data_IF_215842091362
#
_entry.id   IF_215842091362
#
_cell.length_a   1.000
_cell.length_b   1.000
_cell.length_c   1.000
_cell.angle_alpha   90.00
_cell.angle_beta   90.00
_cell.angle_gamma   90.00
#
_symmetry.space_group_name_H-M   'P 1'
#
loop_
_entity.id
_entity.type
_entity.pdbx_description
1 polymer ?
#
# COMPACT_ATOMS: atom_id res chain seq x y z
N UNK A 1 -7.57 -8.25 2.15
CA UNK A 1 -7.67 -7.84 3.28
C UNK A 1 -8.85 -7.36 3.87
N UNK A 2 -9.30 -7.88 5.45
CA UNK A 2 -10.46 -7.60 6.07
C UNK A 2 -10.03 -6.62 7.10
N UNK A 3 -11.07 -5.93 7.92
CA UNK A 3 -11.29 -4.68 8.66
C UNK A 3 -10.65 -5.64 9.87
N UNK A 4 -10.53 -7.17 10.48
CA UNK A 4 -10.44 -7.36 11.26
C UNK A 4 -8.81 -7.82 10.93
N UNK A 5 -7.91 -7.89 10.18
CA UNK A 5 -5.94 -8.07 9.74
C UNK A 5 -5.64 -6.59 10.30
N UNK A 6 -6.13 -5.49 10.63
CA UNK A 6 -6.12 -4.35 10.72
C UNK A 6 -5.04 -3.92 11.92
N UNK A 7 -4.65 -4.85 13.05
CA UNK A 7 -4.03 -4.59 14.07
C UNK A 7 -2.63 -5.35 13.92
N UNK A 8 -2.59 -6.61 12.90
CA UNK A 8 -1.28 -6.96 12.60
C UNK A 8 -0.76 -6.53 11.61
N UNK A 9 -1.32 -5.71 10.45
CA UNK A 9 -1.34 -5.00 9.29
C UNK A 9 -0.26 -3.68 9.56
N UNK A 10 -1.39 -3.51 10.84
CA UNK A 10 -0.58 -2.19 11.35
C UNK A 10 0.70 -2.12 12.15
N UNK A 11 0.85 -3.09 12.46
CA UNK A 11 2.37 -3.94 13.27
C UNK A 11 3.26 -3.87 12.31
N UNK A 12 3.07 -5.09 11.58
CA UNK A 12 4.14 -4.63 9.77
C UNK A 12 4.25 -3.71 9.64
N UNK A 13 3.44 -2.73 9.17
CA UNK A 13 3.83 -1.12 8.79
C UNK A 13 5.08 -0.30 9.78
N UNK A 14 4.52 -0.65 10.74
CA UNK A 14 5.41 0.34 12.51
C UNK A 14 7.00 -0.77 11.94
N UNK A 15 7.11 -2.00 11.71
CA UNK A 15 8.42 -2.74 11.71
C UNK A 15 9.05 -2.67 10.52
N UNK A 16 8.32 -1.62 9.18
CA UNK A 16 9.22 -1.97 8.27
C UNK A 16 10.00 -0.32 8.01
N UNK A 17 11.14 -0.48 6.83
CA UNK A 17 11.14 1.10 7.30
C UNK A 17 10.74 1.92 5.95
N UNK A 18 10.65 3.23 6.11
CA UNK A 18 10.31 3.40 4.45
C UNK A 18 8.60 3.39 4.64
N UNK A 19 7.83 3.36 5.84
CA UNK A 19 6.63 3.40 5.35
C UNK A 19 6.38 4.15 6.18
N UNK A 20 5.75 5.35 5.96
CA UNK A 20 5.04 6.48 6.76
C UNK A 20 3.55 6.28 7.39
N UNK A 21 3.54 6.51 8.22
CA UNK A 21 2.12 6.40 8.94
C UNK A 21 1.91 7.76 9.22
N UNK A 22 0.01 8.20 8.71
CA UNK A 22 -0.69 9.38 9.06
C UNK A 22 -2.00 9.02 9.80
N UNK A 23 -2.87 10.19 9.70
CA UNK A 23 -4.08 10.23 9.80
C UNK A 23 -5.45 9.29 9.15
N UNK A 24 -4.67 9.04 8.05
CA UNK A 24 -5.45 8.07 6.79
C UNK A 24 -5.17 6.77 7.49
N UNK A 25 -4.06 6.32 8.33
CA UNK A 25 -3.82 4.41 8.51
C UNK A 25 -4.43 4.68 10.43
N UNK A 26 -5.19 5.17 10.64
CA UNK A 26 -6.27 4.68 12.08
C UNK A 26 -6.89 3.82 11.45
N UNK A 27 -7.51 2.68 12.42
CA UNK A 27 -8.80 1.91 12.27
C UNK A 27 -9.69 2.29 11.37
N UNK A 28 -10.18 3.13 11.82
CA UNK A 28 -11.19 4.05 10.86
C UNK A 28 -11.16 4.20 9.60
N UNK A 29 -9.75 5.05 9.23
CA UNK A 29 -9.50 5.65 7.92
C UNK A 29 -9.45 4.28 7.00
N UNK A 30 -8.62 3.21 7.25
CA UNK A 30 -8.57 1.71 7.06
C UNK A 30 -9.58 0.87 6.76
N UNK A 31 -10.31 0.90 7.80
CA UNK A 31 -12.01 0.14 7.38
C UNK A 31 -12.48 1.35 6.37
N UNK A 32 -12.54 2.17 6.09
CA UNK A 32 -13.26 2.65 5.47
C UNK A 32 -12.78 2.95 3.91
N UNK A 33 -11.33 2.98 3.85
CA UNK A 33 -11.06 2.69 2.56
C UNK A 33 -10.96 0.94 1.89
N UNK A 34 -11.14 0.20 3.07
CA UNK A 34 -11.10 -1.26 2.48
C UNK A 34 -12.79 -1.55 1.85
N UNK A 35 -13.31 -0.53 2.78
CA UNK A 35 -15.25 -0.60 2.19
C UNK A 35 -15.35 -0.15 1.03
N UNK A 36 -14.67 1.23 0.51
CA UNK A 36 -14.56 1.93 -0.79
C UNK A 36 -14.12 1.02 -1.94
N UNK A 37 -13.56 0.10 -1.00
CA UNK A 37 -12.60 -1.02 -2.23
C UNK A 37 -12.36 -2.17 -2.13
N UNK A 38 -13.62 -2.57 -2.09
CA UNK A 38 -13.45 -4.13 -1.76
C UNK A 38 -13.03 -5.36 -2.63
N UNK A 39 -12.25 -6.12 -2.13
CA UNK A 39 -11.52 -7.18 -2.52
C UNK A 39 -10.52 -6.77 -3.10
N UNK A 40 -9.67 -5.97 -2.78
CA UNK A 40 -8.28 -5.28 -4.07
C UNK A 40 -7.23 -5.22 -3.30
N UNK A 41 -7.32 -4.79 -1.53
CA UNK A 41 -6.18 -5.11 -0.73
C UNK A 41 -5.79 -6.55 -0.47
N UNK A 42 -4.83 -6.59 -0.16
CA UNK A 42 -4.16 -8.10 -0.21
C UNK A 42 -3.45 -7.82 1.21
N UNK A 43 -3.33 -9.55 2.02
CA UNK A 43 -2.31 -9.88 2.84
C UNK A 43 -1.66 -11.38 2.87
N UNK A 44 -0.84 -11.65 2.84
CA UNK A 44 -0.31 -12.92 3.17
C UNK A 44 -0.08 -13.49 4.52
N UNK A 45 -0.31 -14.46 4.88
CA UNK A 45 -0.52 -15.27 6.08
C UNK A 45 0.72 -16.59 6.25
N UNK A 46 1.32 -17.05 6.97
CA UNK A 46 1.70 -18.20 7.18
C UNK A 46 1.03 -19.28 6.95
N UNK A 47 0.94 -20.43 6.29
CA UNK A 47 0.27 -21.88 6.05
C UNK A 47 -0.28 -21.71 7.79
N UNK A 48 1.12 -22.03 8.69
CA UNK A 48 0.67 -22.58 10.01
C UNK A 48 -0.71 -21.52 10.83
N UNK A 49 -1.03 -20.06 10.24
CA UNK A 49 -1.93 -19.45 10.36
C UNK A 49 -0.95 -18.16 11.87
N UNK A 50 0.16 -18.27 11.77
CA UNK A 50 0.72 -17.83 12.45
C UNK A 50 1.34 -16.19 12.52
N UNK A 51 0.61 -15.49 11.57
CA UNK A 51 0.75 -14.27 11.72
C UNK A 51 0.47 -13.69 10.00
N UNK A 52 0.53 -12.51 9.99
CA UNK A 52 0.38 -12.07 8.78
C UNK A 52 2.01 -11.23 8.50
N UNK A 53 2.34 -11.59 6.79
CA UNK A 53 3.87 -11.52 7.14
C UNK A 53 3.74 -10.55 5.59
N UNK A 54 2.94 -10.31 4.90
CA UNK A 54 2.72 -9.23 4.07
C UNK A 54 1.71 -8.51 3.56
N UNK A 55 1.39 -7.38 3.37
CA UNK A 55 0.07 -6.65 3.37
C UNK A 55 0.20 -5.72 2.31
N UNK A 56 -0.38 -4.87 1.58
CA UNK A 56 -0.53 -3.89 0.50
C UNK A 56 -2.03 -3.31 0.71
N UNK A 57 -2.23 -2.02 0.75
CA UNK A 57 -3.73 -1.31 0.37
C UNK A 57 -3.93 -1.07 -1.05
N UNK A 58 -4.94 -1.55 -1.46
CA UNK A 58 -4.94 -1.18 -3.08
C UNK A 58 -6.78 -0.67 -3.07
N UNK A 59 -6.61 0.14 -4.07
CA UNK A 59 -7.62 1.26 -4.12
C UNK A 59 -7.86 1.66 -5.52
N UNK A 60 -9.18 2.40 -5.72
CA UNK A 60 -8.68 3.14 -7.16
C UNK A 60 -9.51 4.42 -6.58
N UNK A 61 -10.00 5.52 -7.11
CA UNK A 61 -10.77 6.61 -7.44
C UNK A 61 -11.67 6.79 -8.59
N UNK A 62 -11.56 5.74 -9.29
CA UNK A 62 -12.26 5.75 -10.46
C UNK A 62 -11.65 6.03 -11.70
N UNK A 63 -10.62 6.11 -11.94
CA UNK A 63 -9.80 7.40 -12.63
C UNK A 63 -8.14 6.31 -12.66
N UNK A 64 -7.56 6.39 -11.36
CA UNK A 64 -6.21 5.79 -11.06
C UNK A 64 -6.70 5.07 -10.06
N UNK A 65 -5.53 4.05 -9.82
CA UNK A 65 -5.38 3.17 -8.80
C UNK A 65 -4.17 3.94 -8.24
N UNK A 66 -4.33 3.24 -6.80
CA UNK A 66 -2.99 3.20 -5.89
C UNK A 66 -2.26 2.18 -5.01
N UNK A 67 -1.54 2.29 -4.70
CA UNK A 67 -1.01 1.12 -3.57
C UNK A 67 -0.59 2.30 -2.45
N UNK A 68 -0.56 1.55 -0.92
CA UNK A 68 -0.05 2.24 -0.08
C UNK A 68 0.43 0.96 0.72
N UNK A 69 1.62 1.44 1.46
CA UNK A 69 1.91 0.65 2.29
C UNK A 69 2.46 -0.43 2.08
N UNK A 70 2.78 -1.12 0.64
CA UNK A 70 3.72 -2.86 0.66
C UNK A 70 4.84 -3.02 1.99
N UNK A 71 4.77 -3.93 2.70
CA UNK A 71 5.29 -4.34 3.28
C UNK A 71 5.15 -5.89 3.39
N UNK A 72 6.55 -6.55 3.49
CA UNK A 72 6.82 -7.62 4.06
C UNK A 72 7.77 -8.17 4.82
N UNK A 73 7.65 -8.81 5.94
CA UNK A 73 8.23 -8.63 7.20
C UNK A 73 9.60 -9.34 6.45
N UNK A 74 10.60 -8.75 6.99
CA UNK A 74 12.08 -9.21 7.26
C UNK A 74 12.18 -10.75 7.00
N UNK A 75 12.21 -11.29 7.45
CA UNK A 75 11.94 -13.18 7.63
C UNK A 75 11.72 -13.42 6.31
N UNK A 76 10.90 -13.11 5.71
CA UNK A 76 9.77 -13.24 4.30
C UNK A 76 10.47 -12.59 3.23
N UNK A 77 11.54 -11.84 2.97
CA UNK A 77 11.81 -11.05 1.94
C UNK A 77 12.50 -12.21 1.35
N UNK A 78 12.76 -11.54 -0.31
CA UNK A 78 13.23 -12.43 -1.54
C UNK A 78 12.70 -13.78 -1.50
N UNK A 79 11.45 -13.84 -1.06
CA UNK A 79 10.31 -15.01 -1.60
C UNK A 79 9.72 -14.30 -2.74
N UNK A 80 10.01 -13.42 -3.18
CA UNK A 80 9.05 -12.72 -4.66
C UNK A 80 7.45 -12.26 -3.82
N UNK A 81 7.18 -12.13 -2.32
CA UNK A 81 5.48 -11.93 -1.93
C UNK A 81 5.45 -10.39 -2.47
N UNK A 82 6.48 -9.42 -1.99
CA UNK A 82 6.09 -8.56 -2.64
C UNK A 82 6.11 -7.78 -4.05
N UNK A 83 6.58 -8.92 -5.41
CA UNK A 83 6.30 -8.56 -6.25
C UNK A 83 5.07 -9.01 -6.76
N UNK A 84 4.66 -10.59 -5.89
CA UNK A 84 3.34 -11.27 -6.52
C UNK A 84 2.29 -10.36 -5.79
N UNK A 85 2.40 -9.92 -4.55
CA UNK A 85 1.31 -8.79 -4.11
C UNK A 85 1.13 -7.62 -5.48
N UNK A 86 1.65 -7.14 -5.78
CA UNK A 86 1.63 -5.83 -6.73
C UNK A 86 1.47 -6.45 -8.15
N UNK A 87 1.59 -7.60 -8.19
CA UNK A 87 0.74 -8.03 -10.02
C UNK A 87 -0.55 -8.26 -9.50
N UNK A 88 -1.00 -9.32 -8.50
CA UNK A 88 -2.31 -9.46 -8.23
C UNK A 88 -2.93 -8.25 -7.85
N UNK A 89 -2.60 -7.02 -7.12
CA UNK A 89 -3.40 -5.79 -7.16
C UNK A 89 -3.49 -5.10 -8.36
N UNK A 90 -2.61 -5.21 -9.72
CA UNK A 90 -2.50 -4.56 -10.90
C UNK A 90 -3.57 -5.35 -11.97
N UNK A 91 -3.44 -6.66 -11.58
CA UNK A 91 -4.68 -7.12 -12.33
C UNK A 91 -6.36 -6.96 -11.99
N UNK A 92 -6.22 -6.90 -10.51
CA UNK A 92 -7.67 -6.49 -9.80
C UNK A 92 -8.13 -5.21 -10.40
N UNK A 93 -7.04 -4.15 -10.83
CA UNK A 93 -7.10 -2.50 -11.51
C UNK A 93 -7.46 -3.18 -12.78
N UNK A 94 -6.73 -3.73 -13.66
CA UNK A 94 -6.58 -3.93 -14.52
C UNK A 94 -8.60 -4.83 -15.03
N UNK A 95 -9.03 -5.35 -14.24
CA UNK A 95 -10.29 -6.31 -14.29
C UNK A 95 -11.79 -4.55 -13.92
N UNK A 96 -11.10 -3.83 -13.18
CA UNK A 96 -11.80 -2.48 -12.93
C UNK A 96 -11.67 -1.84 -13.68
N UNK A 97 -11.01 -1.75 -14.84
CA UNK A 97 -11.01 -0.63 -15.94
C UNK A 97 -10.36 0.29 -15.58
N UNK A 98 -9.40 0.41 -14.61
CA UNK A 98 -8.35 1.29 -14.08
C UNK A 98 -7.11 1.21 -14.90
N UNK A 99 -6.52 1.93 -15.70
CA UNK A 99 -5.56 1.81 -16.42
C UNK A 99 -3.96 2.10 -15.98
N UNK A 100 -4.00 2.86 -14.82
CA UNK A 100 -2.86 3.34 -14.42
C UNK A 100 -3.17 2.88 -12.98
N UNK A 101 -1.80 3.13 -12.06
CA UNK A 101 -1.86 2.84 -11.00
C UNK A 101 -0.48 3.80 -10.38
N UNK A 102 -0.59 4.38 -9.46
CA UNK A 102 0.52 4.99 -8.69
C UNK A 102 0.74 4.90 -7.06
N UNK A 103 1.57 5.17 -6.99
CA UNK A 103 2.20 5.05 -5.49
C UNK A 103 2.90 6.49 -5.41
N UNK A 104 3.27 6.79 -3.66
CA UNK A 104 3.41 7.54 -3.22
C UNK A 104 4.83 7.17 -2.46
N UNK A 105 6.23 7.53 -2.54
CA UNK A 105 7.66 7.07 -2.19
C UNK A 105 8.09 7.89 -1.72
N UNK A 106 8.59 8.05 -0.34
CA UNK A 106 9.39 9.39 -0.09
C UNK A 106 10.41 9.54 -0.44
N UNK A 107 11.19 10.96 -1.12
CA UNK A 107 12.12 11.28 -1.94
C UNK A 107 13.73 10.29 -1.92
N UNK A 108 13.75 10.10 -0.37
CA UNK A 108 15.01 9.81 0.08
C UNK A 108 15.06 8.25 0.26
N UNK A 109 13.95 7.16 0.18
CA UNK A 109 13.72 6.05 -0.08
C UNK A 109 14.34 5.50 -1.43
N UNK A 110 15.68 5.77 -1.23
CA UNK A 110 16.20 4.76 -2.67
C UNK A 110 16.40 3.65 -2.59
N UNK A 111 16.10 2.87 -1.36
CA UNK A 111 15.84 1.44 -2.08
C UNK A 111 14.59 0.89 -2.23
N UNK A 112 13.60 1.91 -2.04
CA UNK A 112 12.20 1.27 -2.11
C UNK A 112 12.31 1.96 -3.62
N UNK A 113 12.63 2.96 -4.24
CA UNK A 113 12.48 3.24 -5.80
C UNK A 113 13.46 2.28 -7.17
N UNK A 114 14.72 1.89 -5.87
CA UNK A 114 14.90 0.74 -7.04
C UNK A 114 14.61 -0.61 -7.16
N UNK A 115 13.79 -0.53 -6.30
CA UNK A 115 12.76 -1.99 -6.37
C UNK A 115 11.16 -1.63 -7.14
N UNK A 116 10.66 -0.53 -7.23
CA UNK A 116 10.03 -0.21 -8.20
C UNK A 116 10.17 -0.15 -9.83
N UNK A 117 11.22 0.75 -9.58
CA UNK A 117 11.83 0.94 -11.22
C UNK A 117 12.03 -0.77 -11.57
N UNK A 118 12.70 -1.86 -10.84
CA UNK A 118 13.23 -2.48 -11.35
C UNK A 118 11.92 -3.59 -11.33
N UNK A 119 10.64 -3.37 -10.87
CA UNK A 119 9.61 -3.92 -11.61
C UNK A 119 8.37 -3.58 -12.54
N UNK A 120 8.87 -2.26 -13.04
CA UNK A 120 8.67 -2.12 -14.37
C UNK A 120 7.80 -0.83 -14.05
N UNK A 121 7.96 0.01 -12.80
CA UNK A 121 7.49 1.20 -12.80
C UNK A 121 8.30 2.16 -12.83
N UNK A 122 7.82 3.48 -13.28
CA UNK A 122 8.39 4.68 -13.76
C UNK A 122 8.18 5.54 -12.99
N UNK A 123 9.30 6.65 -12.69
CA UNK A 123 9.10 7.87 -11.60
C UNK A 123 8.85 8.57 -12.84
N UNK A 124 7.65 9.33 -12.42
CA UNK A 124 6.83 10.85 -13.10
C UNK A 124 8.08 12.16 -12.48
N UNK A 125 8.75 12.21 -13.16
CA UNK A 125 9.89 13.40 -12.49
C UNK A 125 8.70 15.02 -12.93
N UNK A 126 8.13 14.87 -13.52
CA UNK A 126 7.42 16.21 -13.88
C UNK A 126 6.34 16.38 -13.18
N UNK A 127 6.17 15.77 -12.08
CA UNK A 127 5.06 16.13 -11.12
C UNK A 127 5.39 16.68 -10.00
N UNK A 128 4.73 17.00 -9.31
CA UNK A 128 4.50 16.82 -7.99
C UNK A 128 3.34 16.99 -6.78
N UNK A 129 3.79 16.70 -5.68
CA UNK A 129 2.53 16.42 -5.04
C UNK A 129 2.16 18.40 -4.26
N UNK A 130 1.02 18.14 -4.28
CA UNK A 130 0.50 19.76 -3.62
C UNK A 130 -0.94 19.42 -2.76
N UNK A 131 -0.51 19.22 -1.62
CA UNK A 131 -1.31 19.28 -0.74
C UNK A 131 -2.01 20.08 0.37
N UNK A 132 -3.46 19.72 0.73
CA UNK A 132 -3.53 21.42 1.40
C UNK A 132 -4.72 20.44 2.52
N UNK A 133 -4.58 20.55 3.94
CA UNK A 133 -5.79 19.97 4.98
C UNK A 133 -7.00 20.60 4.75
N UNK A 134 -7.97 19.86 4.63
CA UNK A 134 -9.30 20.35 4.33
C UNK A 134 -10.46 20.19 5.76
N UNK A 135 -10.04 19.41 6.79
CA UNK A 135 -10.41 19.49 8.40
C UNK A 135 -9.38 20.72 8.57
N UNK A 136 -9.99 21.58 9.97
CA UNK A 136 -9.65 22.45 10.76
C UNK A 136 -8.49 21.56 11.68
N UNK A 137 -9.35 20.26 11.60
CA UNK A 137 -8.66 19.32 13.15
C UNK A 137 -7.41 18.56 12.99
N UNK A 138 -7.02 18.61 12.08
CA UNK A 138 -6.24 17.85 11.22
C UNK A 138 -4.68 18.43 10.93
N UNK A 139 -3.85 18.52 11.49
CA UNK A 139 -2.05 19.33 10.91
C UNK A 139 -2.15 18.75 9.87
N UNK A 140 -1.10 19.93 9.14
CA UNK A 140 -0.17 19.32 8.30
C UNK A 140 0.12 17.72 8.05
N UNK A 141 -0.16 16.84 7.12
CA UNK A 141 0.05 15.31 7.06
C UNK A 141 1.33 15.07 6.49
#
# INVERSE_FOLDING_TARGET
>A
MRASDYAEALALWQSCEGIGLNESDTRTGVESFLERNPGMSRVVRTREGNGLVAAVLCGHDGRRGYLHHLAVSPDHRRLGLGRWLVLDCLRALQDAGIPKCNLFLYADNHAGREFWLREGWSARTDLVVIQRVTSPDHGPG
#
